data_IF_510849373141
#
_entry.id   IF_510849373141
#
_cell.length_a   1.000
_cell.length_b   1.000
_cell.length_c   1.000
_cell.angle_alpha   90.00
_cell.angle_beta   90.00
_cell.angle_gamma   90.00
#
_symmetry.space_group_name_H-M   'P 1'
#
loop_
_entity.id
_entity.type
_entity.pdbx_description
1 polymer ?
#
# COMPACT_ATOMS: atom_id res chain seq x y z
N UNK A 1 -26.76 4.55 -10.58
CA UNK A 1 -25.65 5.30 -10.24
C UNK A 1 -24.29 4.38 -10.97
N UNK A 2 -23.51 4.77 -11.88
CA UNK A 2 -22.24 4.04 -11.89
C UNK A 2 -21.48 4.55 -11.12
N UNK A 3 -20.76 4.11 -10.06
CA UNK A 3 -19.84 4.73 -9.87
C UNK A 3 -18.50 4.35 -10.67
N UNK A 4 -18.24 5.49 -12.00
CA UNK A 4 -17.36 5.37 -12.44
C UNK A 4 -15.61 5.17 -11.53
N UNK A 5 -15.09 4.20 -11.98
CA UNK A 5 -13.61 3.95 -11.02
C UNK A 5 -12.85 4.92 -11.21
N UNK A 6 -12.97 6.07 -10.38
CA UNK A 6 -11.99 6.68 -10.97
C UNK A 6 -10.34 7.04 -9.89
N UNK A 7 -10.51 5.72 -8.73
CA UNK A 7 -9.99 5.52 -7.47
C UNK A 7 -8.28 5.76 -8.50
N UNK A 8 -8.18 5.01 -9.81
CA UNK A 8 -6.86 4.59 -10.46
C UNK A 8 -6.19 6.32 -10.88
N UNK A 9 -7.47 6.99 -11.48
CA UNK A 9 -6.97 8.16 -12.05
C UNK A 9 -6.48 9.26 -11.27
N UNK A 10 -5.91 10.12 -11.62
CA UNK A 10 -4.86 11.52 -11.45
C UNK A 10 -6.22 12.08 -10.81
N UNK A 11 -5.85 12.76 -9.62
CA UNK A 11 -6.85 13.61 -8.97
C UNK A 11 -6.42 14.81 -8.69
N UNK A 12 -5.48 15.64 -8.61
CA UNK A 12 -4.59 16.71 -8.67
C UNK A 12 -5.26 16.95 -9.35
N UNK A 13 -5.15 18.56 -9.63
CA UNK A 13 -5.87 19.86 -10.28
C UNK A 13 -4.69 20.41 -10.44
N UNK A 14 -4.24 20.87 -11.43
CA UNK A 14 -3.14 22.21 -11.72
C UNK A 14 -3.54 23.31 -10.83
N UNK A 15 -4.37 23.91 -9.97
CA UNK A 15 -4.86 24.75 -9.57
C UNK A 15 -4.31 24.27 -7.54
N UNK A 16 -3.87 23.18 -7.40
CA UNK A 16 -3.68 22.82 -6.17
C UNK A 16 -2.39 22.92 -5.94
N UNK A 17 -2.16 23.71 -4.51
CA UNK A 17 -1.21 24.01 -3.54
C UNK A 17 -0.69 23.11 -2.73
N UNK A 18 0.26 22.29 -1.94
CA UNK A 18 0.53 21.46 -0.92
C UNK A 18 -0.14 20.13 -0.97
N UNK A 19 -0.08 19.31 -2.47
CA UNK A 19 -0.48 18.19 -2.45
C UNK A 19 0.26 16.80 -2.69
N UNK A 20 0.14 15.75 -2.77
CA UNK A 20 0.91 14.42 -3.14
C UNK A 20 -0.71 13.87 -3.53
N UNK A 21 0.21 12.69 -4.58
CA UNK A 21 -0.56 11.50 -5.34
C UNK A 21 0.53 10.40 -5.63
N UNK A 22 0.47 9.47 -5.31
CA UNK A 22 1.22 8.08 -5.25
C UNK A 22 0.62 6.99 -5.48
N UNK A 23 0.89 5.91 -6.27
CA UNK A 23 0.78 4.78 -7.08
C UNK A 23 1.90 3.77 -5.94
N UNK A 24 1.24 2.59 -5.22
CA UNK A 24 2.23 2.00 -4.89
C UNK A 24 2.15 0.36 -5.63
N UNK A 25 3.24 -0.14 -5.76
CA UNK A 25 2.90 -1.33 -6.60
C UNK A 25 4.28 -2.42 -5.68
N UNK A 26 3.11 -3.24 -5.55
CA UNK A 26 4.62 -4.49 -4.67
C UNK A 26 4.16 -5.78 -5.81
N UNK A 27 5.26 -6.47 -6.08
CA UNK A 27 5.89 -7.29 -6.89
C UNK A 27 6.23 -8.08 -5.80
N UNK A 28 5.60 -9.52 -5.62
CA UNK A 28 6.63 -10.77 -4.76
C UNK A 28 6.84 -12.04 -5.37
N UNK A 29 8.07 -12.72 -5.84
CA UNK A 29 8.50 -13.42 -5.79
C UNK A 29 9.39 -14.06 -5.00
N UNK A 30 9.82 -15.74 -5.25
CA UNK A 30 10.19 -16.42 -4.48
C UNK A 30 11.78 -15.23 -4.10
N UNK A 31 12.46 -15.12 -5.14
CA UNK A 31 13.49 -14.29 -4.74
C UNK A 31 13.83 -13.21 -4.60
N UNK A 32 12.77 -12.54 -5.14
CA UNK A 32 12.56 -10.75 -4.85
C UNK A 32 11.11 -10.18 -4.41
N UNK A 33 11.49 -9.22 -3.52
CA UNK A 33 10.38 -8.37 -3.63
C UNK A 33 10.38 -6.65 -3.55
N UNK A 34 10.04 -6.29 -4.99
CA UNK A 34 10.30 -5.19 -5.34
C UNK A 34 8.65 -4.26 -4.82
N UNK A 35 8.83 -3.41 -4.22
CA UNK A 35 8.48 -2.22 -4.48
C UNK A 35 8.35 -0.85 -5.25
N UNK A 36 7.47 -0.17 -5.25
CA UNK A 36 7.64 0.74 -5.99
C UNK A 36 6.87 1.82 -6.01
N UNK A 37 6.93 2.57 -5.42
CA UNK A 37 5.98 4.16 -5.35
C UNK A 37 6.32 5.11 -6.46
N UNK A 38 5.43 5.27 -7.42
CA UNK A 38 5.60 6.27 -8.45
C UNK A 38 4.58 7.42 -7.99
N UNK A 39 4.48 8.81 -8.30
CA UNK A 39 3.71 9.86 -7.62
C UNK A 39 4.36 11.16 -8.35
N UNK A 40 3.68 12.20 -7.87
CA UNK A 40 4.04 13.52 -7.63
C UNK A 40 3.73 14.14 -6.53
N UNK A 41 4.67 15.21 -6.70
CA UNK A 41 4.89 16.03 -5.22
C UNK A 41 4.91 17.56 -5.27
N UNK A 42 3.39 18.34 -5.46
CA UNK A 42 2.95 19.87 -5.28
C UNK A 42 3.38 20.39 -4.12
N UNK A 43 4.18 21.23 -3.78
CA UNK A 43 4.47 22.76 -3.07
C UNK A 43 4.56 23.81 -3.81
N UNK A 44 4.34 24.96 -2.42
CA UNK A 44 4.33 26.33 -3.45
C UNK A 44 6.00 26.11 -3.73
N UNK A 45 6.56 25.73 -2.96
CA UNK A 45 8.51 26.30 -3.70
C UNK A 45 8.79 25.32 -4.76
N UNK A 46 8.60 23.89 -4.28
CA UNK A 46 8.66 23.04 -5.29
C UNK A 46 7.77 21.46 -5.98
N UNK A 47 7.75 21.70 -7.19
CA UNK A 47 6.94 20.56 -7.37
C UNK A 47 7.61 19.34 -8.42
N UNK A 48 7.52 18.06 -7.58
CA UNK A 48 8.60 16.97 -8.69
C UNK A 48 7.92 16.08 -9.23
N UNK A 49 8.30 15.24 -10.00
CA UNK A 49 7.49 13.65 -9.45
C UNK A 49 8.45 12.89 -9.60
N UNK A 50 8.14 11.88 -8.80
CA UNK A 50 9.26 10.92 -8.51
C UNK A 50 8.54 9.28 -8.67
N UNK A 51 9.75 8.24 -8.87
CA UNK A 51 9.78 7.03 -8.54
C UNK A 51 11.03 6.39 -7.16
N UNK A 52 9.87 5.97 -6.73
CA UNK A 52 11.05 5.82 -5.23
C UNK A 52 10.59 4.29 -5.17
N UNK A 53 11.72 3.08 -5.00
CA UNK A 53 11.95 1.62 -5.06
C UNK A 53 12.68 1.34 -3.66
N UNK A 54 12.06 0.41 -3.27
CA UNK A 54 12.76 -0.65 -1.97
C UNK A 54 12.83 -2.34 -2.49
N UNK A 55 13.98 -2.51 -2.15
CA UNK A 55 13.93 -4.24 -2.80
C UNK A 55 14.93 -4.73 -2.03
N UNK A 56 14.23 -6.45 -2.15
CA UNK A 56 14.74 -7.14 -0.65
C UNK A 56 16.39 -8.36 -1.61
N UNK A 57 16.61 -7.98 -2.50
CA UNK A 57 17.69 -8.56 -3.26
C UNK A 57 19.00 -7.37 -2.58
N UNK A 58 18.78 -6.25 -2.83
CA UNK A 58 20.23 -5.42 -2.36
C UNK A 58 19.66 -4.84 -1.07
N UNK A 59 19.27 -4.72 -0.27
CA UNK A 59 18.25 -4.57 0.63
C UNK A 59 18.96 -2.63 0.50
N UNK A 60 18.28 -1.99 -0.43
CA UNK A 60 17.71 -0.67 -0.42
C UNK A 60 17.02 -0.26 -0.90
N UNK A 61 16.83 1.28 -0.72
CA UNK A 61 15.54 2.05 -1.08
C UNK A 61 16.12 3.33 -1.75
N UNK A 62 15.48 3.70 -2.79
CA UNK A 62 16.10 4.87 -3.62
C UNK A 62 14.93 5.59 -4.17
N UNK A 63 15.28 6.85 -4.29
CA UNK A 63 14.25 8.03 -4.74
C UNK A 63 14.89 8.86 -5.84
N UNK A 64 14.23 8.80 -6.92
CA UNK A 64 14.94 9.16 -8.33
C UNK A 64 13.42 10.57 -8.41
N UNK A 65 14.17 12.02 -8.58
CA UNK A 65 13.14 12.93 -8.32
C UNK A 65 13.43 13.42 -9.96
N UNK A 66 12.42 13.71 -10.84
CA UNK A 66 12.17 14.14 -12.06
C UNK A 66 11.43 15.45 -12.64
N UNK A 67 11.77 16.13 -13.52
CA UNK A 67 11.25 16.74 -13.15
C UNK A 67 9.44 17.18 -13.77
N UNK A 68 8.08 17.73 -13.07
CA UNK A 68 7.21 17.73 -13.65
C UNK A 68 6.55 17.79 -15.21
N UNK A 69 7.62 17.91 -15.99
CA UNK A 69 7.49 17.83 -17.43
C UNK A 69 8.27 16.43 -17.86
N UNK A 70 8.70 15.65 -17.61
CA UNK A 70 8.98 14.79 -17.74
C UNK A 70 7.15 13.86 -17.15
N UNK A 71 6.91 14.32 -16.33
CA UNK A 71 5.51 13.34 -16.29
C UNK A 71 4.12 13.42 -16.79
N UNK A 72 3.91 12.34 -17.43
CA UNK A 72 2.73 11.94 -18.40
C UNK A 72 1.60 11.22 -17.75
N UNK A 73 0.50 11.64 -18.08
CA UNK A 73 -0.72 10.32 -17.25
C UNK A 73 -1.71 10.12 -18.51
N UNK A 74 -2.63 8.92 -18.52
CA UNK A 74 -4.09 9.10 -18.91
C UNK A 74 -4.58 8.82 -18.56
N UNK A 75 -6.18 9.08 -18.53
CA UNK A 75 -7.09 8.55 -17.82
C UNK A 75 -7.87 7.31 -18.61
N UNK A 76 -8.39 7.24 -19.46
CA UNK A 76 -9.05 6.36 -20.44
C UNK A 76 -8.51 6.30 -21.70
N UNK A 77 -7.31 4.97 -21.89
CA UNK A 77 -6.85 4.05 -20.88
C UNK A 77 -5.86 4.90 -19.96
N UNK A 78 -5.88 4.23 -18.30
CA UNK A 78 -4.71 5.15 -17.45
C UNK A 78 -3.55 4.17 -17.79
N UNK A 79 -2.80 5.49 -17.89
CA UNK A 79 -1.46 5.26 -17.69
C UNK A 79 -0.52 6.33 -17.21
N UNK A 80 0.60 6.02 -16.48
CA UNK A 80 1.59 7.05 -15.69
C UNK A 80 3.12 6.55 -16.36
N UNK A 81 3.72 7.69 -16.88
CA UNK A 81 4.75 7.80 -17.54
C UNK A 81 5.93 8.91 -16.80
N UNK A 82 6.84 8.27 -16.76
CA UNK A 82 8.15 9.50 -16.21
C UNK A 82 9.70 9.04 -17.04
N UNK A 83 9.33 9.79 -18.39
CA UNK A 83 10.69 9.39 -18.90
C UNK A 83 10.65 7.71 -19.47
N UNK A 84 11.50 6.92 -19.72
CA UNK A 84 11.61 5.81 -19.71
C UNK A 84 10.72 4.73 -18.82
N UNK A 85 10.34 5.26 -18.16
CA UNK A 85 9.22 4.16 -17.20
C UNK A 85 7.92 4.49 -17.24
N UNK A 86 7.20 3.07 -17.16
CA UNK A 86 5.97 3.39 -17.45
C UNK A 86 5.18 2.43 -16.89
N UNK A 87 3.90 2.77 -16.47
CA UNK A 87 3.06 2.36 -15.08
C UNK A 87 1.61 2.29 -15.84
N UNK A 88 0.94 1.32 -16.19
CA UNK A 88 -0.11 0.94 -15.86
C UNK A 88 -0.85 -0.10 -15.39
N UNK A 89 -2.25 -0.23 -14.80
CA UNK A 89 -3.18 -1.65 -14.28
C UNK A 89 -2.28 -3.05 -14.94
N UNK A 90 -2.02 -2.99 -16.19
CA UNK A 90 -1.60 -4.29 -16.70
C UNK A 90 -0.31 -4.33 -17.17
N UNK A 91 0.69 -3.43 -16.96
CA UNK A 91 2.22 -3.32 -17.47
C UNK A 91 2.90 -2.42 -16.21
N UNK A 92 3.80 -3.21 -16.10
CA UNK A 92 5.19 -1.88 -15.43
C UNK A 92 6.30 -2.41 -16.27
N UNK A 93 7.31 -1.22 -16.60
CA UNK A 93 8.14 -1.25 -17.15
C UNK A 93 9.32 0.34 -16.43
N UNK A 94 10.29 -0.35 -16.16
CA UNK A 94 11.45 -0.15 -15.45
C UNK A 94 12.56 0.52 -15.77
N UNK A 95 13.08 1.21 -16.30
CA UNK A 95 14.51 1.64 -16.30
C UNK A 95 15.22 3.30 -15.46
N UNK A 96 15.33 2.66 -14.47
CA UNK A 96 15.75 3.17 -13.58
C UNK A 96 17.66 3.06 -13.29
N UNK A 97 18.18 4.38 -13.09
CA UNK A 97 19.24 4.51 -12.83
C UNK A 97 20.06 5.81 -11.96
N UNK A 98 20.67 5.63 -10.79
CA UNK A 98 20.77 6.94 -10.14
C UNK A 98 22.40 6.24 -9.71
N UNK A 99 23.16 5.59 -9.73
CA UNK A 99 24.09 5.31 -9.36
C UNK A 99 24.16 4.24 -8.41
N UNK A 100 23.13 4.55 -7.56
CA UNK A 100 22.65 3.68 -6.01
C UNK A 100 22.55 1.61 -6.85
N UNK A 101 21.28 1.89 -7.28
CA UNK A 101 20.74 0.87 -7.49
C UNK A 101 19.96 0.81 -8.82
N UNK A 102 20.84 0.03 -9.97
CA UNK A 102 20.42 -0.03 -11.45
C UNK A 102 19.00 -0.79 -11.55
N UNK A 103 17.84 -0.67 -11.86
CA UNK A 103 16.38 -1.69 -11.88
C UNK A 103 16.13 -1.03 -13.63
N UNK A 104 16.24 -2.16 -14.29
CA UNK A 104 15.76 -2.37 -15.46
C UNK A 104 14.31 -3.26 -15.42
N UNK A 105 13.41 -3.30 -16.08
CA UNK A 105 12.31 -4.33 -15.71
C UNK A 105 11.23 -4.41 -17.06
N UNK A 106 10.54 -5.58 -17.35
CA UNK A 106 9.41 -5.53 -18.06
C UNK A 106 8.32 -6.77 -17.30
N UNK A 107 7.95 -5.92 -16.43
CA UNK A 107 6.10 -7.01 -15.96
C UNK A 107 4.73 -6.68 -16.06
N UNK A 108 4.13 -8.13 -16.72
CA UNK A 108 2.83 -7.97 -17.01
C UNK A 108 2.19 -8.50 -15.81
N UNK A 109 0.83 -8.02 -15.28
CA UNK A 109 -0.01 -8.02 -14.33
C UNK A 109 -1.37 -8.63 -14.97
N UNK A 110 -1.86 -9.51 -14.58
CA UNK A 110 -2.81 -10.21 -15.10
C UNK A 110 -3.57 -10.92 -13.51
N UNK A 111 -5.07 -11.29 -14.16
CA UNK A 111 -5.87 -12.05 -12.96
C UNK A 111 -6.03 -11.33 -11.77
N UNK A 112 -6.82 -9.97 -11.71
CA UNK A 112 -6.95 -9.22 -10.90
C UNK A 112 -8.39 -9.87 -9.78
N UNK A 113 -7.69 -9.58 -8.50
CA UNK A 113 -8.78 -9.70 -7.57
C UNK A 113 -9.08 -8.47 -7.23
N UNK A 114 -10.29 -8.29 -7.40
CA UNK A 114 -10.67 -6.17 -6.78
C UNK A 114 -11.26 -6.59 -5.51
N UNK A 115 -11.01 -5.33 -5.10
CA UNK A 115 -11.94 -5.06 -4.05
C UNK A 115 -13.50 -4.95 -4.16
N UNK A 116 -14.27 -5.90 -3.31
CA UNK A 116 -15.71 -5.90 -3.45
C UNK A 116 -16.21 -4.52 -2.84
N UNK A 117 -17.10 -4.20 -3.83
CA UNK A 117 -17.90 -2.57 -3.60
C UNK A 117 -19.16 -2.65 -3.24
N UNK A 118 -19.45 -1.64 -2.39
CA UNK A 118 -21.42 -1.39 -1.84
C UNK A 118 -21.40 0.09 -2.19
N UNK A 119 -22.85 0.37 -2.70
CA UNK A 119 -22.94 1.62 -2.63
C UNK A 119 -22.74 2.78 -1.40
N UNK A 120 -22.42 1.68 0.29
CA UNK A 120 -22.09 1.88 1.36
C UNK A 120 -20.80 2.16 1.62
N UNK A 121 -20.31 1.11 0.43
CA UNK A 121 -18.86 1.46 0.68
C UNK A 121 -18.16 1.06 -0.44
N UNK A 122 -18.17 2.32 -1.18
CA UNK A 122 -17.66 1.99 -2.46
C UNK A 122 -16.17 2.21 -2.76
N UNK A 123 -15.51 2.01 -1.89
CA UNK A 123 -13.84 2.06 -1.82
C UNK A 123 -13.45 1.22 -0.47
N UNK A 124 -12.40 1.04 -0.39
CA UNK A 124 -11.93 0.33 0.83
C UNK A 124 -11.92 1.12 2.39
N UNK A 125 -12.28 2.88 2.27
CA UNK A 125 -12.42 4.09 2.90
C UNK A 125 -13.78 3.54 3.31
N UNK A 126 -15.00 2.50 2.66
CA UNK A 126 -16.01 2.87 2.94
C UNK A 126 -16.83 4.08 2.60
N UNK A 127 -17.75 4.57 3.88
CA UNK A 127 -18.29 5.50 4.03
C UNK A 127 -17.45 7.24 4.31
N UNK A 128 -16.40 7.42 4.06
CA UNK A 128 -15.60 8.33 4.27
C UNK A 128 -14.83 8.56 3.07
N UNK A 129 -14.61 7.73 1.95
CA UNK A 129 -14.87 8.48 0.47
C UNK A 129 -15.36 9.61 0.38
N UNK A 130 -16.86 9.74 0.86
CA UNK A 130 -17.35 10.59 0.93
C UNK A 130 -17.44 12.05 0.80
N UNK A 131 -16.24 11.79 2.27
CA UNK A 131 -15.94 13.19 2.58
C UNK A 131 -14.66 13.87 2.04
N UNK A 132 -15.20 15.09 1.88
CA UNK A 132 -14.15 15.61 0.82
C UNK A 132 -13.14 16.46 1.95
N UNK A 133 -13.17 16.32 2.95
CA UNK A 133 -12.32 17.04 3.74
C UNK A 133 -10.63 16.02 4.82
N UNK A 134 -10.57 14.96 4.41
CA UNK A 134 -9.57 14.02 4.81
C UNK A 134 -8.41 14.19 4.13
N UNK A 135 -6.74 14.39 5.11
CA UNK A 135 -5.96 14.58 4.89
C UNK A 135 -5.20 13.42 3.89
N UNK A 136 -5.58 12.70 4.16
CA UNK A 136 -5.08 11.26 3.30
C UNK A 136 -6.28 10.38 2.47
N UNK A 137 -6.62 10.43 1.29
CA UNK A 137 -7.26 9.30 0.77
C UNK A 137 -6.57 8.08 0.50
N UNK A 138 -7.54 7.03 0.19
CA UNK A 138 -6.55 5.55 0.07
C UNK A 138 -7.52 4.51 -0.49
N UNK A 139 -6.91 4.45 -2.06
CA UNK A 139 -7.93 3.05 -2.75
C UNK A 139 -7.24 1.69 -2.50
N UNK A 140 -7.74 0.91 -2.68
CA UNK A 140 -6.81 -0.21 -3.10
C UNK A 140 -7.14 -0.88 -4.79
N UNK A 141 -6.60 -0.59 -5.86
CA UNK A 141 -6.71 -0.95 -7.06
C UNK A 141 -6.46 -2.71 -7.17
N UNK A 142 -5.79 -3.06 -6.76
CA UNK A 142 -5.86 -4.37 -6.47
C UNK A 142 -5.81 -5.10 -5.35
N UNK A 143 -6.75 -6.34 -4.50
CA UNK A 143 -6.10 -6.70 -3.52
C UNK A 143 -4.91 -7.51 -3.90
N UNK A 144 -4.98 -8.16 -5.06
CA UNK A 144 -3.67 -9.32 -5.31
C UNK A 144 -4.21 -9.43 -7.11
N UNK A 145 -2.98 -9.91 -7.52
CA UNK A 145 -3.07 -10.10 -9.24
C UNK A 145 -1.51 -10.57 -9.62
N UNK A 146 -1.91 -11.77 -10.30
CA UNK A 146 -0.33 -12.26 -10.60
C UNK A 146 0.79 -11.75 -11.50
N UNK A 147 1.93 -12.00 -11.21
CA UNK A 147 2.67 -11.19 -12.16
C UNK A 147 4.26 -11.84 -12.91
N UNK A 148 4.24 -11.65 -13.92
CA UNK A 148 5.33 -12.51 -14.73
C UNK A 148 6.10 -11.27 -15.61
N UNK A 149 7.50 -11.41 -16.08
CA UNK A 149 8.23 -10.90 -16.77
C UNK A 149 9.83 -10.94 -16.36
N UNK A 150 10.27 -10.06 -16.60
CA UNK A 150 11.96 -9.94 -16.14
C UNK A 150 12.28 -8.96 -15.33
N UNK A 151 13.20 -8.86 -14.79
CA UNK A 151 13.47 -7.62 -13.85
C UNK A 151 15.06 -8.08 -13.59
N UNK A 152 15.96 -7.14 -13.85
CA UNK A 152 17.21 -6.90 -13.72
C UNK A 152 17.33 -6.05 -12.61
N UNK A 153 18.07 -6.02 -11.97
CA UNK A 153 18.72 -5.52 -10.50
C UNK A 153 20.25 -5.43 -10.28
N UNK A 154 20.95 -4.32 -10.57
CA UNK A 154 22.40 -4.38 -11.09
C UNK A 154 23.03 -5.48 -12.06
N UNK A 155 23.43 -6.12 -12.19
CA UNK A 155 24.15 -7.48 -12.74
C UNK A 155 22.77 -8.49 -12.75
N UNK A 156 22.05 -8.60 -12.22
CA UNK A 156 21.55 -9.53 -11.61
C UNK A 156 20.30 -9.61 -12.41
N UNK A 157 19.85 -10.68 -13.07
CA UNK A 157 18.70 -10.96 -14.01
C UNK A 157 17.83 -11.81 -13.00
N UNK A 158 16.41 -11.85 -12.81
CA UNK A 158 15.31 -12.42 -11.92
C UNK A 158 14.01 -12.67 -13.00
N UNK A 159 14.02 -13.83 -13.89
CA UNK A 159 12.80 -14.14 -14.02
C UNK A 159 11.38 -14.24 -12.90
N UNK A 160 10.87 -13.09 -12.96
CA UNK A 160 9.67 -12.94 -12.41
C UNK A 160 8.10 -13.58 -12.60
N UNK A 161 7.65 -14.58 -11.56
CA UNK A 161 6.78 -15.17 -11.77
C UNK A 161 5.98 -15.60 -10.16
N UNK A 162 5.18 -14.31 -10.16
CA UNK A 162 4.58 -14.04 -8.45
C UNK A 162 3.22 -13.47 -8.48
N UNK A 163 3.25 -13.04 -7.29
CA UNK A 163 2.07 -11.99 -7.03
C UNK A 163 2.19 -10.62 -6.51
N UNK A 164 1.14 -9.73 -6.66
CA UNK A 164 1.28 -8.24 -6.14
C UNK A 164 0.03 -7.69 -6.13
N UNK A 165 0.32 -6.71 -5.85
CA UNK A 165 -0.51 -5.66 -4.93
C UNK A 165 -0.24 -3.91 -5.54
N UNK A 166 -1.48 -3.47 -5.37
CA UNK A 166 -1.87 -2.27 -5.89
C UNK A 166 -2.23 -1.37 -5.27
N UNK A 167 -2.19 -0.17 -4.72
CA UNK A 167 -2.74 0.77 -3.62
C UNK A 167 -2.46 2.29 -4.36
N UNK A 168 -3.36 3.19 -3.66
CA UNK A 168 -3.03 4.13 -3.93
C UNK A 168 -3.17 5.48 -2.71
N UNK A 169 -2.73 6.53 -2.78
CA UNK A 169 -3.01 7.52 -1.71
C UNK A 169 -2.66 8.83 -2.43
N UNK A 170 -3.81 9.62 -2.10
CA UNK A 170 -3.90 11.20 -2.32
C UNK A 170 -3.84 11.79 -1.33
N UNK A 171 -3.68 13.22 -1.77
CA UNK A 171 -4.20 14.53 -0.19
C UNK A 171 -2.87 15.06 0.13
N UNK A 172 -2.95 15.64 1.30
CA UNK A 172 -2.04 16.44 2.34
C UNK A 172 -0.79 16.36 2.39
N UNK A 173 -1.22 14.91 3.66
CA UNK A 173 -0.27 14.64 4.53
C UNK A 173 -0.66 13.40 4.56
N UNK A 174 0.43 12.35 5.59
CA UNK A 174 0.35 11.18 5.46
C UNK A 174 -0.52 11.35 6.97
N UNK A 175 -1.54 10.51 7.84
CA UNK A 175 -1.79 10.52 9.27
C UNK A 175 -0.69 10.63 10.21
N UNK A 176 -0.48 11.16 11.51
CA UNK A 176 0.24 11.31 12.47
C UNK A 176 0.69 10.39 13.09
N UNK A 177 -0.14 9.15 13.15
CA UNK A 177 0.22 7.80 13.83
C UNK A 177 -0.82 7.06 13.04
N UNK A 178 0.26 5.78 12.16
CA UNK A 178 -0.21 5.06 11.30
C UNK A 178 0.26 3.65 11.64
N UNK A 179 -0.69 2.49 10.92
CA UNK A 179 0.37 0.82 10.78
C UNK A 179 -0.10 0.65 9.66
N UNK A 180 0.71 0.11 8.97
CA UNK A 180 0.17 -0.59 7.90
C UNK A 180 0.79 -1.71 7.30
N UNK A 181 0.12 -2.56 6.51
CA UNK A 181 0.70 -4.16 7.00
C UNK A 181 -0.23 -4.73 5.77
N UNK A 182 0.57 -5.29 4.56
CA UNK A 182 -0.29 -5.78 3.47
C UNK A 182 1.17 -7.34 3.13
N UNK A 183 0.29 -8.81 2.67
CA UNK A 183 0.75 -9.66 2.08
C UNK A 183 -0.33 -10.04 1.19
N UNK A 184 0.06 -10.54 -0.13
CA UNK A 184 -0.42 -11.80 -0.37
C UNK A 184 0.59 -13.19 -0.89
N UNK A 185 1.27 -13.38 0.04
CA UNK A 185 1.70 -14.63 0.41
C UNK A 185 1.68 -15.19 1.71
N UNK A 186 0.95 -15.76 1.78
CA UNK A 186 0.49 -17.04 2.87
C UNK A 186 0.97 -18.17 3.11
N UNK A 187 1.24 -19.08 4.20
CA UNK A 187 2.05 -20.36 3.73
C UNK A 187 1.37 -21.41 3.71
N UNK A 188 -0.51 -21.45 3.70
CA UNK A 188 -1.16 -22.22 4.32
C UNK A 188 -1.75 -22.57 3.13
N UNK A 189 -2.53 -21.35 2.36
CA UNK A 189 -2.78 -21.14 1.43
C UNK A 189 -2.96 -19.82 0.81
N UNK A 190 -3.71 -20.27 -0.14
CA UNK A 190 -4.04 -18.90 -1.31
C UNK A 190 -4.84 -17.77 -0.60
N UNK A 191 -4.43 -16.67 -0.05
CA UNK A 191 -4.77 -15.65 0.68
C UNK A 191 -3.78 -14.66 0.80
N UNK A 192 -4.35 -13.52 1.27
CA UNK A 192 -4.12 -11.83 1.22
C UNK A 192 -4.48 -11.17 2.52
N UNK A 193 -3.71 -10.65 2.85
CA UNK A 193 -4.14 -9.55 4.02
C UNK A 193 -3.48 -8.18 3.77
N UNK A 194 -4.44 -7.46 3.84
CA UNK A 194 -4.45 -5.97 3.82
C UNK A 194 -4.75 -5.67 5.18
N UNK A 195 -4.08 -4.49 6.01
CA UNK A 195 -4.45 -3.81 7.36
C UNK A 195 -3.38 -2.26 7.58
N UNK A 196 -4.44 -1.64 7.57
CA UNK A 196 -4.13 -0.34 7.83
C UNK A 196 -5.12 0.34 9.15
N UNK A 197 -4.08 0.96 9.93
CA UNK A 197 -4.97 1.52 11.53
C UNK A 197 -4.26 3.03 11.44
N UNK A 198 -5.21 4.03 11.42
CA UNK A 198 -4.78 5.38 11.50
C UNK A 198 -5.22 6.23 12.37
N UNK A 199 -4.88 6.98 12.61
CA UNK A 199 -5.59 8.56 13.46
C UNK A 199 -5.79 9.23 12.46
N UNK A 200 -7.47 9.55 12.69
CA UNK A 200 -7.41 10.75 11.68
C UNK A 200 -7.99 11.82 12.39
N UNK A 201 -7.50 13.01 11.93
CA UNK A 201 -8.07 14.22 12.32
C UNK A 201 -9.70 14.33 11.71
N UNK A 202 -10.55 15.07 12.40
CA UNK A 202 -11.84 15.04 12.11
C UNK A 202 -12.20 16.56 13.04
N UNK A 203 -12.18 17.80 12.26
CA UNK A 203 -12.58 18.59 13.14
C UNK A 203 -11.62 18.93 14.42
N UNK A 204 -12.67 19.11 14.79
CA UNK A 204 -11.96 19.57 16.42
C UNK A 204 -11.84 18.17 17.56
N UNK A 205 -11.95 16.91 16.49
CA UNK A 205 -11.45 15.73 17.28
C UNK A 205 -10.73 14.79 16.44
N UNK A 206 -10.33 13.82 16.86
CA UNK A 206 -9.32 12.23 16.21
C UNK A 206 -10.43 11.16 16.41
N UNK A 207 -10.25 10.26 15.63
CA UNK A 207 -10.81 8.54 15.92
C UNK A 207 -9.36 7.94 15.38
N UNK A 208 -9.50 7.04 15.95
CA UNK A 208 -8.91 5.88 15.35
C UNK A 208 -9.72 4.96 14.09
N UNK A 209 -9.35 5.21 12.85
CA UNK A 209 -9.55 4.50 12.23
C UNK A 209 -9.18 3.16 11.84
N UNK A 210 -9.46 1.82 11.23
CA UNK A 210 -9.36 0.51 10.79
C UNK A 210 -9.97 0.14 9.78
N UNK A 211 -9.13 -0.21 8.86
CA UNK A 211 -9.45 -1.13 7.59
C UNK A 211 -9.05 -2.67 7.40
N UNK A 212 -9.34 -3.55 6.92
CA UNK A 212 -8.64 -4.46 6.85
C UNK A 212 -9.45 -5.48 5.95
N UNK A 213 -8.73 -5.95 5.01
CA UNK A 213 -9.23 -6.70 4.12
C UNK A 213 -8.43 -8.12 4.08
N UNK A 214 -9.08 -9.40 4.46
CA UNK A 214 -8.78 -10.44 4.17
C UNK A 214 -9.25 -11.74 2.75
N UNK A 215 -8.60 -11.68 2.31
CA UNK A 215 -9.11 -12.22 1.13
C UNK A 215 -8.52 -14.11 1.09
N UNK A 216 -9.24 -14.90 0.91
CA UNK A 216 -8.98 -16.36 1.34
C UNK A 216 -10.17 -17.10 0.18
N UNK A 217 -9.46 -17.56 -0.95
CA UNK A 217 -9.57 -18.78 -1.67
C UNK A 217 -11.13 -17.94 -2.42
N UNK A 218 -10.62 -16.85 -3.17
CA UNK A 218 -11.39 -15.42 -3.46
C UNK A 218 -12.64 -14.83 -2.50
N UNK A 219 -12.94 -15.22 -1.35
CA UNK A 219 -13.50 -14.80 -0.49
C UNK A 219 -13.73 -13.83 0.77
N UNK A 220 -13.98 -12.20 0.32
CA UNK A 220 -13.29 -11.26 1.05
C UNK A 220 -13.98 -11.08 1.94
N UNK A 221 -13.03 -11.24 3.35
CA UNK A 221 -13.92 -10.59 4.80
C UNK A 221 -12.97 -9.16 4.93
N UNK A 222 -14.09 -7.98 4.80
CA UNK A 222 -14.06 -6.59 5.37
C UNK A 222 -14.12 -6.67 6.93
N UNK A 223 -13.48 -6.09 7.34
CA UNK A 223 -13.13 -5.71 8.63
C UNK A 223 -12.84 -4.25 9.00
N UNK A 224 -13.78 -3.09 9.38
CA UNK A 224 -13.44 -1.67 9.42
C UNK A 224 -14.23 -1.21 10.67
N UNK A 225 -14.21 -0.25 10.49
CA UNK A 225 -14.66 0.74 11.97
C UNK A 225 -16.05 0.77 11.71
N UNK A 226 -16.35 1.28 9.99
CA UNK A 226 -17.67 1.68 9.25
C UNK A 226 -18.43 0.70 9.62
N UNK A 227 -17.80 -0.59 9.44
CA UNK A 227 -18.93 -1.81 9.84
C UNK A 227 -18.66 -2.47 11.44
N UNK A 228 -18.76 -1.24 12.26
CA UNK A 228 -18.08 -1.96 13.91
C UNK A 228 -16.95 -2.68 14.27
N UNK A 229 -16.15 -2.60 13.11
CA UNK A 229 -14.99 -3.01 13.76
C UNK A 229 -14.08 -1.84 15.06
N UNK A 230 -13.21 -2.57 16.06
CA UNK A 230 -12.48 -1.68 16.96
C UNK A 230 -11.13 -2.55 17.07
N UNK A 231 -10.00 -1.89 16.90
CA UNK A 231 -8.47 -2.19 17.76
C UNK A 231 -8.98 -2.34 19.37
N UNK A 232 -9.00 -3.48 19.98
CA UNK A 232 -8.98 -3.82 21.48
C UNK A 232 -7.81 -3.26 21.99
N UNK A 233 -6.52 -3.82 21.85
CA UNK A 233 -5.61 -3.73 22.07
C UNK A 233 -4.29 -3.41 21.24
N UNK A 234 -2.91 -2.41 21.54
CA UNK A 234 -1.94 -3.13 20.28
C UNK A 234 -1.17 -2.73 21.46
N UNK A 235 0.11 -3.05 20.98
CA UNK A 235 0.93 -3.23 22.10
C UNK A 235 2.33 -4.06 21.08
N UNK A 236 3.52 -3.29 21.72
CA UNK A 236 5.12 -4.30 21.35
C UNK A 236 5.89 -4.46 22.47
N UNK A 237 6.45 -6.26 22.02
CA UNK A 237 7.10 -6.75 23.37
C UNK A 237 7.96 -7.45 22.68
N UNK A 238 8.89 -7.56 23.13
CA UNK A 238 10.30 -8.46 22.57
C UNK A 238 10.57 -8.61 20.93
N UNK A 239 10.19 -7.12 20.59
CA UNK A 239 10.36 -6.92 18.77
C UNK A 239 9.30 -7.28 18.07
N UNK A 240 8.48 -7.90 18.75
CA UNK A 240 7.12 -7.97 17.77
C UNK A 240 6.05 -7.14 18.54
N UNK A 241 5.14 -6.77 17.47
CA UNK A 241 3.66 -6.31 17.71
C UNK A 241 2.43 -6.86 17.53
N UNK A 242 2.11 -6.65 18.44
CA UNK A 242 0.60 -7.44 18.85
C UNK A 242 -0.93 -6.44 18.82
N UNK A 243 -1.68 -7.05 17.86
CA UNK A 243 -2.81 -6.05 17.57
C UNK A 243 -4.18 -7.60 17.85
N UNK A 244 -5.09 -6.63 18.35
CA UNK A 244 -6.39 -7.57 18.87
C UNK A 244 -7.30 -6.52 18.11
N UNK A 245 -8.13 -7.13 17.46
CA UNK A 245 -9.10 -6.33 16.41
C UNK A 245 -10.44 -7.41 16.62
N UNK A 246 -11.58 -6.47 16.83
CA UNK A 246 -12.86 -7.11 17.08
C UNK A 246 -14.07 -6.68 16.18
N UNK A 247 -14.51 -7.64 15.22
CA UNK A 247 -15.83 -7.22 14.47
C UNK A 247 -16.91 -8.43 14.33
N UNK A 248 -17.76 -8.05 15.74
CA UNK A 248 -18.65 -9.34 15.67
C UNK A 248 -19.48 -9.91 14.65
N UNK A 249 -19.27 -11.71 14.62
CA UNK A 249 -18.90 -12.32 15.86
C UNK A 249 -17.25 -12.39 15.74
N UNK A 250 -16.76 -12.33 15.03
CA UNK A 250 -15.33 -12.41 14.91
C UNK A 250 -13.76 -11.60 15.93
N UNK A 251 -12.75 -12.13 15.97
CA UNK A 251 -12.01 -11.29 17.50
C UNK A 251 -10.71 -12.14 16.09
N UNK A 252 -9.36 -10.79 16.20
CA UNK A 252 -8.77 -11.19 15.13
C UNK A 252 -7.32 -10.82 16.21
N UNK A 253 -6.28 -11.79 16.49
CA UNK A 253 -5.01 -11.83 16.64
C UNK A 253 -4.25 -11.43 16.03
N UNK A 254 -3.30 -10.52 15.78
CA UNK A 254 -2.19 -10.37 14.86
C UNK A 254 -0.93 -10.16 15.44
N UNK A 255 0.01 -10.92 15.20
CA UNK A 255 1.80 -11.33 15.47
C UNK A 255 3.00 -10.96 14.44
N UNK A 256 2.76 -9.61 14.80
CA UNK A 256 3.66 -9.05 13.54
C UNK A 256 5.44 -9.06 14.16
N UNK A 257 6.19 -9.69 13.35
CA UNK A 257 7.58 -9.06 13.23
C UNK A 257 8.22 -8.09 12.29
N UNK A 258 8.81 -7.37 11.98
CA UNK A 258 8.87 -6.36 11.15
C UNK A 258 10.27 -7.24 10.80
N UNK A 259 10.57 -6.85 9.49
CA UNK A 259 12.07 -7.59 8.61
C UNK A 259 13.16 -6.22 8.72
N UNK A 260 14.06 -6.46 7.59
CA UNK A 260 15.21 -5.14 6.74
C UNK A 260 13.90 -4.06 6.91
N UNK A 261 14.58 -3.38 7.37
CA UNK A 261 14.21 -1.90 7.85
C UNK A 261 14.11 -0.85 6.53
N UNK A 262 13.53 -0.16 5.31
CA UNK A 262 14.13 0.42 4.57
C UNK A 262 13.55 1.89 4.88
N UNK A 263 14.47 3.11 4.66
CA UNK A 263 14.28 4.17 4.75
C UNK A 263 12.98 5.12 3.15
N UNK A 264 12.09 5.22 3.64
CA UNK A 264 11.27 6.05 2.95
C UNK A 264 10.83 7.28 2.76
N UNK A 265 10.89 8.22 1.83
CA UNK A 265 10.89 9.76 1.88
C UNK A 265 9.05 9.78 1.84
N UNK A 266 8.17 10.59 2.68
CA UNK A 266 6.98 10.05 3.16
C UNK A 266 6.20 11.67 2.84
N UNK A 267 5.16 11.95 2.32
CA UNK A 267 4.53 13.48 2.07
C UNK A 267 4.28 13.93 3.61
N UNK A 268 5.09 15.25 3.87
CA UNK A 268 4.42 15.97 5.15
C UNK A 268 4.17 17.63 4.42
N UNK A 269 2.73 17.94 4.74
CA UNK A 269 2.04 19.06 3.63
C UNK A 269 2.39 18.98 2.21
N UNK A 270 2.51 18.28 1.94
CA UNK A 270 2.80 17.95 0.27
C UNK A 270 4.37 17.81 0.10
N UNK A 271 5.26 17.68 0.67
CA UNK A 271 6.26 17.66 0.40
C UNK A 271 6.90 16.46 1.27
N UNK A 272 7.73 15.62 0.03
CA UNK A 272 8.73 14.56 0.57
C UNK A 272 10.01 14.61 1.29
N UNK A 273 9.68 15.31 2.44
CA UNK A 273 10.53 15.31 3.55
C UNK A 273 10.73 14.66 4.52
N UNK A 274 9.26 13.42 5.03
CA UNK A 274 9.49 12.78 6.01
C UNK A 274 9.39 11.74 5.90
N UNK A 275 10.09 10.84 6.66
CA UNK A 275 10.71 9.60 6.72
C UNK A 275 10.12 8.12 7.61
N UNK A 276 9.44 7.16 6.92
CA UNK A 276 9.12 6.51 7.16
C UNK A 276 10.05 5.13 7.02
N UNK A 277 9.32 3.96 7.98
CA UNK A 277 10.51 2.76 7.86
C UNK A 277 9.60 1.76 7.22
N UNK A 278 9.64 1.28 6.51
CA UNK A 278 9.26 0.16 5.18
C UNK A 278 9.79 -1.10 5.59
N UNK A 279 9.13 -2.43 5.90
CA UNK A 279 9.73 -3.92 5.99
C UNK A 279 8.86 -4.36 4.70
N UNK A 280 9.55 -5.49 3.43
CA UNK A 280 9.32 -5.90 2.65
C UNK A 280 9.30 -7.27 2.93
N UNK A 281 10.06 -7.59 3.69
CA UNK A 281 10.36 -9.21 4.41
C UNK A 281 9.81 -9.57 5.72
N UNK A 282 8.70 -8.72 6.07
CA UNK A 282 7.95 -9.00 7.74
C UNK A 282 7.04 -10.23 7.60
N UNK A 283 6.97 -10.73 8.80
CA UNK A 283 6.05 -11.87 9.22
C UNK A 283 5.22 -11.44 9.82
N UNK A 284 4.01 -12.59 9.88
CA UNK A 284 2.82 -12.04 10.35
C UNK A 284 2.02 -13.45 10.75
N UNK A 285 1.60 -13.71 12.06
CA UNK A 285 0.62 -14.57 12.11
C UNK A 285 -0.96 -13.86 13.01
N UNK A 286 -1.70 -14.33 12.02
CA UNK A 286 -3.40 -13.87 11.69
C UNK A 286 -3.82 -15.14 12.47
N UNK A 287 -4.92 -15.02 13.84
CA UNK A 287 -5.51 -15.93 13.84
C UNK A 287 -7.01 -15.54 14.20
N UNK A 288 -7.93 -16.54 14.09
CA UNK A 288 -9.30 -15.73 13.63
C UNK A 288 -9.91 -16.36 14.51
N UNK A 289 -11.02 -16.13 15.05
CA UNK A 289 -11.87 -16.62 16.51
C UNK A 289 -13.50 -16.37 15.57
N UNK A 290 -13.96 -17.38 16.35
CA UNK A 290 -15.49 -16.60 16.22
C UNK A 290 -16.27 -17.30 17.42
N UNK A 291 -17.10 -16.59 18.11
CA UNK A 291 -17.32 -16.70 19.68
C UNK A 291 -16.32 -17.21 20.22
N UNK A 292 -15.34 -17.11 20.95
CA UNK A 292 -14.17 -17.42 21.21
C UNK A 292 -13.48 -18.99 20.28
N UNK A 293 -14.18 -19.99 19.85
CA UNK A 293 -13.65 -20.49 19.02
C UNK A 293 -12.69 -20.35 17.91
N UNK A 294 -11.12 -20.78 18.07
CA UNK A 294 -10.68 -20.55 16.84
C UNK A 294 -10.59 -21.14 15.39
N UNK A 295 -11.29 -20.59 14.62
CA UNK A 295 -11.48 -20.84 13.05
C UNK A 295 -10.68 -21.02 12.24
N UNK A 296 -9.39 -20.13 12.30
CA UNK A 296 -8.46 -20.08 11.27
C UNK A 296 -7.39 -19.62 12.04
N UNK A 297 -6.07 -19.80 11.18
CA UNK A 297 -4.45 -19.58 11.17
C UNK A 297 -3.98 -19.49 9.99
N UNK A 298 -3.55 -18.40 9.97
CA UNK A 298 -2.71 -17.72 8.20
C UNK A 298 -1.38 -17.13 9.06
N UNK A 299 -0.14 -18.10 8.20
CA UNK A 299 1.02 -16.79 8.28
C UNK A 299 1.54 -16.58 6.91
N UNK A 300 1.26 -15.62 7.26
CA UNK A 300 1.87 -14.26 5.99
C UNK A 300 3.34 -13.93 6.41
N UNK A 301 3.97 -14.02 5.21
CA UNK A 301 5.32 -13.77 4.41
C UNK A 301 6.05 -13.19 3.73
N UNK A 302 7.02 -11.93 3.56
CA UNK A 302 6.78 -11.53 2.64
C UNK A 302 6.10 -9.84 2.48
N UNK A 303 5.92 -9.69 3.67
CA UNK A 303 5.12 -8.69 4.19
C UNK A 303 5.24 -7.33 3.97
N UNK A 304 5.03 -6.54 3.48
CA UNK A 304 5.15 -4.79 3.15
C UNK A 304 4.58 -4.77 4.70
N UNK A 305 5.40 -3.76 5.59
CA UNK A 305 4.81 -3.40 6.96
C UNK A 305 5.98 -2.10 7.32
N UNK A 306 4.65 -1.19 7.82
CA UNK A 306 4.81 0.15 8.61
C UNK A 306 4.44 0.33 9.36
N UNK A 307 5.07 0.93 10.58
CA UNK A 307 4.96 1.91 11.78
C UNK A 307 5.22 3.16 12.22
N UNK A 308 4.31 4.01 11.91
CA UNK A 308 4.69 5.49 12.48
C UNK A 308 3.97 5.57 13.57
N UNK A 309 4.70 7.04 14.15
CA UNK A 309 3.98 7.62 14.74
C UNK A 309 3.59 7.04 16.75
N UNK A 310 3.52 7.50 17.49
CA UNK A 310 3.46 7.00 19.04
C UNK A 310 2.52 5.95 19.49
N UNK A 311 2.54 4.79 19.36
CA UNK A 311 1.13 3.79 19.16
C UNK A 311 2.06 3.23 21.29
N UNK A 312 2.38 3.72 21.41
CA UNK A 312 2.82 3.18 23.12
C UNK A 312 1.97 3.95 24.46
#
# INVERSE_FOLDING_TARGET
MKIENTELNLHLKDSDQRLFEGWYFKIVDCKISLAIIVGISKTIEKSCAFIQTLDTYTNQSQMIEYSLDDFQWGKDPFYIRIKNNFFTKEQIILDLDNGLVDIQGNLKNSQYTKLETTCYAPTIMGPFHYLPFLECNHAIISLRHHITGSLKVNNQKFQIIGDGYIEKDWGRSFPQDYLWLQSNSCKEKEASLFLSIAKIPLLACSFQGLIMNLLVDDQQIRVATYYGARVKDMFTREGYHYLIISQHPHTFYLKIKAGHRFELKSPQSGKMNGYVEESLNALAVLLVYKKNKKVAKFNFINCGFELFGNWL
#
